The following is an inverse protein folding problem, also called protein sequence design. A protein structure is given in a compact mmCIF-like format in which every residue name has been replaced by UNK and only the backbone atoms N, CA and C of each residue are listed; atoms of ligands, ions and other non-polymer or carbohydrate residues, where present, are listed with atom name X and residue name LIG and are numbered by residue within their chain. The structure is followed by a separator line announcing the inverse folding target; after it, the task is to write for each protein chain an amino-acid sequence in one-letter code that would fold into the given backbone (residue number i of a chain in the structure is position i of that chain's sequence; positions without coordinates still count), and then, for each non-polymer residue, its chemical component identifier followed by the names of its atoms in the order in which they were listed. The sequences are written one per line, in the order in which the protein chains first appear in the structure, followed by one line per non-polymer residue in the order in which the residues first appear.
data_IF_373140337950
#
_entry.id   IF_373140337950
#
_cell.length_a   1.000
_cell.length_b   1.000
_cell.length_c   1.000
_cell.angle_alpha   90.00
_cell.angle_beta   90.00
_cell.angle_gamma   90.00
#
_symmetry.space_group_name_H-M   'P 1'
#
loop_
_entity.id
_entity.type
_entity.pdbx_description
1 polymer ?
#
# COMPACT_ATOMS: atom_id res chain seq x y z
N UNK A 1 -18.59 -9.78 -13.77
CA UNK A 1 -19.38 -9.36 -12.31
C UNK A 1 -18.11 -8.21 -11.88
N UNK A 2 -18.57 -6.80 -12.29
CA UNK A 2 -17.91 -5.77 -12.11
C UNK A 2 -17.34 -6.03 -10.46
N UNK A 3 -15.96 -5.97 -10.42
CA UNK A 3 -15.72 -4.91 -9.44
C UNK A 3 -15.42 -3.76 -9.63
N UNK A 4 -16.41 -2.97 -8.66
CA UNK A 4 -16.47 -1.61 -8.77
C UNK A 4 -15.59 -1.12 -7.60
N UNK A 5 -14.15 -0.61 -8.19
CA UNK A 5 -12.70 0.04 -7.87
C UNK A 5 -13.38 1.00 -7.18
N UNK A 6 -13.71 1.25 -5.93
CA UNK A 6 -14.07 2.30 -5.42
C UNK A 6 -13.41 2.84 -4.08
N UNK A 7 -12.26 3.33 -4.91
CA UNK A 7 -11.35 4.29 -4.41
C UNK A 7 -11.77 5.24 -4.65
N UNK A 8 -11.75 6.44 -3.17
CA UNK A 8 -12.27 7.37 -2.96
C UNK A 8 -11.03 8.61 -2.20
N UNK A 9 -11.93 10.09 -2.23
CA UNK A 9 -11.13 10.92 -1.53
C UNK A 9 -10.90 10.04 -0.30
N UNK A 10 -9.52 10.60 0.95
CA UNK A 10 -10.05 9.94 2.02
C UNK A 10 -11.11 10.26 3.11
N UNK A 11 -11.84 9.65 3.73
CA UNK A 11 -12.89 9.76 4.44
C UNK A 11 -12.56 10.87 5.79
N UNK A 12 -13.48 11.13 6.02
CA UNK A 12 -13.58 11.75 7.57
C UNK A 12 -13.50 10.71 8.69
N UNK A 13 -12.37 11.00 9.73
CA UNK A 13 -12.28 9.79 10.62
C UNK A 13 -13.81 10.19 11.47
N UNK A 14 -13.63 8.94 11.97
CA UNK A 14 -15.32 8.46 12.72
C UNK A 14 -14.70 7.57 13.88
N UNK A 15 -15.30 7.82 15.09
CA UNK A 15 -15.16 7.16 16.18
C UNK A 15 -14.80 5.70 16.22
N UNK A 16 -13.76 5.20 16.44
CA UNK A 16 -13.11 3.82 16.58
C UNK A 16 -13.12 3.33 17.69
N UNK A 17 -13.85 2.53 18.69
CA UNK A 17 -14.04 2.12 19.92
C UNK A 17 -13.08 0.90 20.29
N UNK A 18 -12.72 -0.09 18.90
CA UNK A 18 -12.38 -1.08 18.80
C UNK A 18 -10.67 -0.48 18.71
N UNK A 19 -10.31 0.36 17.96
CA UNK A 19 -9.47 0.37 17.48
C UNK A 19 -7.90 -0.25 18.61
N UNK A 20 -7.52 0.04 19.82
CA UNK A 20 -6.53 -0.96 20.21
C UNK A 20 -6.64 -2.27 20.40
N UNK A 21 -8.06 -2.68 20.35
CA UNK A 21 -7.93 -4.38 20.00
C UNK A 21 -7.62 -4.78 18.93
N UNK A 22 -8.55 -4.36 17.66
CA UNK A 22 -7.92 -4.25 16.36
C UNK A 22 -5.98 -4.11 16.22
N UNK A 23 -5.71 -3.17 16.41
CA UNK A 23 -4.38 -3.04 16.15
C UNK A 23 -3.33 -4.02 16.69
N UNK A 24 -3.92 -4.84 18.05
CA UNK A 24 -3.07 -5.72 18.98
C UNK A 24 -3.36 -6.76 18.07
N UNK A 25 -4.92 -7.24 17.88
CA UNK A 25 -5.10 -8.61 16.68
C UNK A 25 -4.26 -8.76 15.22
N UNK A 26 -4.14 -7.41 15.02
CA UNK A 26 -3.02 -6.81 13.65
C UNK A 26 -2.04 -7.27 14.06
N UNK A 27 -1.09 -6.45 14.86
CA UNK A 27 -0.19 -6.57 15.31
C UNK A 27 0.67 -8.16 15.82
N UNK A 28 -0.54 -9.14 16.36
CA UNK A 28 0.08 -10.29 16.76
C UNK A 28 0.01 -11.25 15.67
N UNK A 29 -0.90 -11.36 14.68
CA UNK A 29 -0.93 -11.82 12.96
C UNK A 29 -0.10 -11.74 12.41
N UNK A 30 1.04 -10.83 12.50
CA UNK A 30 2.07 -10.38 11.15
C UNK A 30 3.06 -11.10 11.08
N UNK A 31 3.26 -11.40 10.34
CA UNK A 31 4.91 -12.40 10.47
C UNK A 31 5.76 -11.48 9.61
N UNK A 32 6.28 -10.61 10.33
CA UNK A 32 7.75 -9.79 9.66
C UNK A 32 8.45 -10.51 8.37
N UNK A 33 8.66 -11.81 9.01
CA UNK A 33 9.64 -12.70 8.30
C UNK A 33 9.57 -13.03 6.62
N UNK A 34 7.88 -13.17 6.50
CA UNK A 34 6.60 -12.94 5.03
C UNK A 34 6.96 -11.95 4.41
N UNK A 35 7.33 -10.67 5.07
CA UNK A 35 7.01 -9.03 4.32
C UNK A 35 8.33 -9.12 3.08
N UNK A 36 8.05 -8.67 1.89
CA UNK A 36 8.64 -8.79 0.83
C UNK A 36 9.65 -7.46 0.93
N UNK A 37 10.98 -7.95 1.26
CA UNK A 37 12.24 -7.26 1.29
C UNK A 37 11.98 -5.52 1.23
N UNK A 38 11.25 -4.99 0.03
CA UNK A 38 11.12 -3.64 -0.34
C UNK A 38 9.94 -3.04 0.22
N UNK A 39 9.28 -3.52 0.75
CA UNK A 39 8.36 -2.87 2.03
C UNK A 39 8.16 -3.00 2.86
N UNK A 40 9.03 -4.16 3.59
CA UNK A 40 9.25 -4.89 5.04
C UNK A 40 9.42 -3.47 6.19
N UNK A 41 10.52 -2.84 5.30
CA UNK A 41 10.81 -1.48 6.61
C UNK A 41 9.87 -0.67 6.77
N UNK A 42 9.34 -0.45 5.65
CA UNK A 42 8.00 0.75 5.69
C UNK A 42 6.96 0.30 6.43
N UNK A 43 6.82 -1.34 6.25
CA UNK A 43 5.53 -1.74 7.51
C UNK A 43 5.87 -1.87 8.52
N UNK A 44 7.28 -2.25 8.77
CA UNK A 44 7.68 -2.03 10.25
C UNK A 44 7.61 -0.56 11.08
N UNK A 45 7.98 0.89 9.81
CA UNK A 45 8.22 1.74 10.76
C UNK A 45 6.11 1.95 11.16
N UNK A 46 5.67 1.62 10.47
CA UNK A 46 4.17 2.04 10.57
C UNK A 46 3.68 1.67 11.53
N UNK A 47 4.32 0.17 12.10
CA UNK A 47 3.70 -0.35 13.54
C UNK A 47 4.59 -0.09 14.63
N UNK A 48 5.39 0.80 14.19
CA UNK A 48 5.94 1.18 15.63
C UNK A 48 5.43 2.56 16.31
N UNK A 49 4.43 3.29 15.13
CA UNK A 49 3.36 4.31 15.31
C UNK A 49 1.97 3.91 16.54
N UNK A 50 1.90 4.61 17.27
CA UNK A 50 0.50 3.90 17.86
C UNK A 50 -0.70 4.24 17.46
N UNK A 51 -0.42 5.30 16.69
CA UNK A 51 -1.40 6.55 15.74
C UNK A 51 -1.98 5.09 14.68
N UNK A 52 -1.35 4.39 14.26
CA UNK A 52 -2.03 3.69 13.10
C UNK A 52 -1.35 2.05 13.15
N UNK A 53 -2.05 1.34 12.41
CA UNK A 53 -1.25 -0.09 12.30
C UNK A 53 -1.68 -0.19 10.70
N UNK A 54 -1.27 -1.54 10.07
CA UNK A 54 -1.34 -1.74 8.86
C UNK A 54 -2.19 -3.00 8.66
N UNK A 55 -3.05 -2.67 7.79
CA UNK A 55 -3.84 -3.87 7.09
C UNK A 55 -3.76 -4.74 6.39
N UNK A 56 -3.04 -4.20 5.48
CA UNK A 56 -2.47 -4.77 4.54
C UNK A 56 -1.46 -4.49 3.58
N UNK A 57 -0.76 -5.05 2.81
CA UNK A 57 0.21 -4.41 2.03
C UNK A 57 0.46 -5.33 0.78
N UNK A 58 1.09 -4.64 -0.23
CA UNK A 58 1.57 -5.14 -1.13
C UNK A 58 2.62 -4.59 -1.98
N UNK A 59 3.87 -4.77 -2.40
CA UNK A 59 4.83 -4.55 -3.07
C UNK A 59 4.74 -4.45 -4.98
N UNK A 60 3.84 -5.18 -4.99
CA UNK A 60 3.39 -4.68 -7.03
C UNK A 60 4.73 -6.09 -7.46
N UNK A 61 3.81 -6.61 -8.95
CA UNK A 61 4.14 -7.31 -9.29
C UNK A 61 3.20 -8.10 -10.56
N UNK A 62 4.12 -8.27 -11.52
CA UNK A 62 3.29 -9.11 -12.70
C UNK A 62 3.05 -10.71 -12.61
N UNK A 63 1.82 -10.65 -12.88
CA UNK A 63 0.96 -11.67 -13.20
C UNK A 63 0.91 -12.17 -14.47
N UNK A 64 0.95 -13.55 -14.78
CA UNK A 64 0.69 -13.72 -15.73
C UNK A 64 -0.83 -15.28 -15.98
N UNK A 65 -1.75 -15.36 -17.23
CA UNK A 65 -2.46 -16.04 -17.25
C UNK A 65 -2.04 -17.62 -16.59
N UNK A 66 -0.94 -18.48 -17.48
CA UNK A 66 -0.71 -19.54 -16.95
C UNK A 66 -0.08 -19.57 -15.60
N UNK A 67 0.04 -18.61 -14.66
CA UNK A 67 0.84 -18.58 -13.11
C UNK A 67 0.30 -19.13 -12.33
N UNK A 68 0.03 -20.56 -11.82
CA UNK A 68 -0.81 -21.07 -11.02
C UNK A 68 -0.77 -20.29 -9.65
N UNK A 69 0.35 -19.62 -8.96
CA UNK A 69 0.08 -18.94 -7.93
C UNK A 69 -0.11 -17.18 -8.25
N UNK A 70 -1.01 -16.67 -8.06
CA UNK A 70 -1.00 -15.51 -8.54
C UNK A 70 -0.36 -14.21 -7.45
N UNK A 71 0.26 -15.11 -6.51
CA UNK A 71 1.10 -14.59 -4.79
C UNK A 71 2.25 -14.82 -5.71
N UNK A 72 2.95 -15.41 -6.83
CA UNK A 72 4.68 -15.31 -6.74
C UNK A 72 5.05 -14.53 -7.20
N UNK A 73 6.02 -14.00 -7.09
CA UNK A 73 6.78 -12.93 -7.41
C UNK A 73 7.94 -13.44 -8.15
N UNK A 74 7.84 -14.35 -8.34
CA UNK A 74 9.11 -14.83 -9.63
C UNK A 74 9.08 -14.08 -11.36
N UNK A 75 10.32 -13.65 -11.68
CA UNK A 75 10.28 -13.33 -12.76
C UNK A 75 9.76 -13.47 -13.99
N UNK A 76 9.28 -13.15 -14.67
CA UNK A 76 8.28 -13.23 -16.18
C UNK A 76 9.35 -14.56 -16.94
N UNK A 77 8.58 -15.50 -17.58
CA UNK A 77 10.33 -16.32 -18.10
C UNK A 77 10.15 -15.50 -19.52
N UNK A 78 11.58 -15.69 -19.55
CA UNK A 78 11.65 -15.16 -20.71
C UNK A 78 11.41 -16.66 -21.80
N UNK A 79 10.77 -15.71 -22.61
CA UNK A 79 9.88 -16.75 -23.85
C UNK A 79 8.86 -15.83 -24.95
N UNK A 80 9.13 -15.93 -25.91
CA UNK A 80 8.41 -15.61 -27.29
C UNK A 80 6.77 -15.90 -26.92
N UNK A 81 6.46 -15.58 -26.20
CA UNK A 81 5.23 -16.15 -26.29
C UNK A 81 4.36 -15.91 -24.53
N UNK A 82 5.04 -15.28 -23.81
CA UNK A 82 4.01 -14.60 -22.27
C UNK A 82 2.65 -14.13 -22.93
N UNK A 83 1.80 -14.34 -23.09
CA UNK A 83 0.39 -13.59 -22.80
C UNK A 83 0.29 -12.07 -22.59
N UNK A 84 -0.99 -11.74 -22.53
CA UNK A 84 -1.32 -10.57 -21.45
C UNK A 84 -0.75 -10.82 -20.00
N UNK A 85 0.15 -9.72 -19.79
CA UNK A 85 0.07 -9.36 -18.31
C UNK A 85 -0.38 -8.76 -17.39
N UNK A 86 -0.57 -9.41 -16.11
CA UNK A 86 -1.42 -8.29 -15.20
C UNK A 86 -0.24 -7.23 -14.31
N UNK A 87 -0.37 -6.03 -14.13
CA UNK A 87 -0.21 -5.72 -13.00
C UNK A 87 -0.61 -5.41 -11.54
N UNK A 88 -0.14 -6.21 -10.88
CA UNK A 88 -0.70 -5.85 -9.20
C UNK A 88 0.05 -4.43 -8.95
N UNK A 89 -1.03 -3.79 -8.23
CA UNK A 89 -0.59 -2.40 -7.71
C UNK A 89 0.08 -2.47 -6.16
N UNK A 90 1.21 -1.33 -5.84
CA UNK A 90 1.91 -1.52 -4.89
C UNK A 90 1.08 -0.69 -4.00
N UNK A 91 0.49 -0.82 -2.26
CA UNK A 91 0.12 -0.52 -1.89
C UNK A 91 0.62 -0.35 -0.41
N UNK A 92 -0.02 0.14 0.30
CA UNK A 92 0.26 -0.17 2.20
C UNK A 92 -1.65 0.57 2.28
N UNK A 93 -1.97 -0.91 2.99
CA UNK A 93 -3.77 -0.10 3.72
C UNK A 93 -3.18 0.35 5.07
N UNK A 94 -3.93 1.20 5.61
CA UNK A 94 -3.04 1.39 7.03
C UNK A 94 -4.86 1.92 7.74
N UNK A 95 -5.03 2.15 9.11
CA UNK A 95 -6.19 1.86 9.56
C UNK A 95 -5.41 3.08 10.75
N UNK A 96 -5.79 4.37 11.19
CA UNK A 96 -5.26 5.23 11.30
C UNK A 96 -6.49 5.43 12.30
N UNK A 97 -6.03 5.90 13.84
CA UNK A 97 -6.47 6.31 14.68
C UNK A 97 -7.20 7.95 15.27
N UNK A 98 -8.33 7.74 15.34
CA UNK A 98 -8.73 9.61 15.36
C UNK A 98 -8.36 10.11 16.39
N UNK A 99 -7.12 10.44 16.48
CA UNK A 99 -6.10 10.82 17.76
C UNK A 99 -5.28 12.35 16.96
N UNK A 100 -5.23 13.28 17.87
CA UNK A 100 -3.94 14.30 17.12
C UNK A 100 -2.75 13.58 16.72
N UNK A 101 -2.53 12.46 16.74
CA UNK A 101 -1.46 12.07 16.30
C UNK A 101 -2.19 11.54 14.69
N UNK A 102 -2.82 10.69 14.84
CA UNK A 102 -3.86 9.85 13.53
C UNK A 102 -4.03 10.97 12.87
N UNK A 103 -4.52 12.11 13.10
CA UNK A 103 -4.75 13.23 11.95
C UNK A 103 -3.59 14.07 11.19
N UNK A 104 -2.38 14.24 12.24
CA UNK A 104 -0.92 14.95 11.61
C UNK A 104 -0.53 14.09 10.54
N UNK A 105 -0.88 12.86 10.67
CA UNK A 105 -0.24 11.67 10.24
C UNK A 105 -0.96 11.16 8.88
N UNK A 106 -2.01 11.79 8.92
CA UNK A 106 -3.35 11.55 8.00
C UNK A 106 -2.81 13.05 6.68
N UNK A 107 -2.37 13.98 7.49
CA UNK A 107 -2.26 15.06 6.78
C UNK A 107 -0.74 15.02 5.62
N UNK A 108 0.17 14.65 6.11
CA UNK A 108 1.63 13.81 6.49
C UNK A 108 1.72 13.28 5.17
N UNK A 109 0.51 11.80 4.91
CA UNK A 109 -0.04 10.93 3.97
C UNK A 109 -0.75 12.08 2.39
N UNK A 110 -1.14 12.92 3.16
CA UNK A 110 -1.32 13.68 1.75
C UNK A 110 -0.45 14.54 1.47
N UNK A 111 0.47 15.15 2.00
CA UNK A 111 1.49 15.64 1.96
C UNK A 111 2.45 14.86 0.37
N UNK A 112 2.66 13.72 1.25
CA UNK A 112 3.32 12.84 0.03
C UNK A 112 2.65 12.86 -1.13
N UNK A 113 1.34 12.25 -1.29
CA UNK A 113 0.58 12.30 -2.76
C UNK A 113 0.47 13.70 -3.47
N UNK A 114 0.93 14.91 -2.64
CA UNK A 114 0.95 16.35 -2.85
C UNK A 114 2.06 16.19 -3.86
N UNK A 115 3.42 15.90 -3.21
CA UNK A 115 4.52 15.81 -4.02
C UNK A 115 4.81 14.99 -5.18
N UNK A 116 3.99 14.03 -5.54
CA UNK A 116 4.25 13.00 -6.82
C UNK A 116 2.44 12.64 -7.21
N UNK A 117 1.77 13.42 -7.19
CA UNK A 117 0.45 13.11 -7.70
C UNK A 117 0.39 12.50 -9.12
N UNK A 118 0.89 12.28 -9.95
CA UNK A 118 0.95 11.11 -10.98
C UNK A 118 1.48 9.67 -10.91
N UNK A 119 2.27 9.56 -9.90
CA UNK A 119 2.60 8.22 -9.16
C UNK A 119 2.31 7.94 -7.59
N UNK A 120 2.24 8.82 -6.88
CA UNK A 120 1.05 8.55 -5.65
C UNK A 120 -0.28 8.67 -5.96
N UNK A 121 -1.15 8.21 -5.11
CA UNK A 121 -2.49 8.02 -4.73
C UNK A 121 -2.37 7.83 -2.81
N UNK A 122 -3.28 8.72 -2.26
CA UNK A 122 -3.98 8.37 -1.48
C UNK A 122 -5.56 8.66 -1.13
N UNK A 123 -6.01 7.95 -0.07
CA UNK A 123 -7.24 7.66 -0.41
C UNK A 123 -7.88 6.50 0.62
N UNK A 124 -9.58 5.96 0.07
CA UNK A 124 -10.27 5.26 0.80
C UNK A 124 -10.56 4.27 0.17
N UNK A 125 -10.36 2.60 0.58
CA UNK A 125 -11.40 1.74 -0.54
C UNK A 125 -12.52 1.40 0.15
N UNK A 126 -13.60 1.68 -0.27
CA UNK A 126 -14.41 0.98 0.17
C UNK A 126 -14.70 -0.14 1.21
N UNK A 127 -13.98 -0.76 0.15
CA UNK A 127 -14.29 -2.47 0.63
C UNK A 127 -13.19 -3.09 2.26
N UNK A 128 -12.21 -1.70 1.83
CA UNK A 128 -11.69 -1.68 3.41
C UNK A 128 -12.29 -0.81 4.65
N UNK A 129 -13.03 0.13 4.83
CA UNK A 129 -13.83 1.05 5.11
C UNK A 129 -14.95 0.22 5.47
N UNK A 130 -15.96 0.11 4.82
CA UNK A 130 -16.69 -1.60 5.29
C UNK A 130 -16.21 -2.60 6.13
N UNK A 131 -14.93 -3.01 6.44
CA UNK A 131 -14.68 -3.73 7.56
C UNK A 131 -13.42 -3.41 8.58
N UNK A 132 -13.43 -1.91 8.33
CA UNK A 132 -12.21 -1.44 9.06
C UNK A 132 -12.11 0.30 8.77
N UNK A 133 -13.57 0.92 9.78
CA UNK A 133 -13.44 2.15 9.52
C UNK A 133 -11.45 2.95 9.56
N UNK A 134 -12.02 4.69 9.58
CA UNK A 134 -10.74 5.00 9.65
C UNK A 134 -9.55 4.26 8.38
N UNK A 135 -10.00 3.58 7.12
CA UNK A 135 -8.96 2.81 6.31
C UNK A 135 -8.76 3.83 5.66
N UNK A 136 -7.05 3.96 5.01
CA UNK A 136 -6.61 4.97 4.22
C UNK A 136 -5.90 4.27 3.42
N UNK A 137 -5.57 4.31 1.80
CA UNK A 137 -4.62 3.53 1.36
C UNK A 137 -3.68 4.61 0.80
N UNK A 138 -2.57 4.50 0.85
CA UNK A 138 -1.57 5.15 -0.32
C UNK A 138 -1.25 3.92 -1.04
N UNK A 139 -0.95 4.27 -2.25
CA UNK A 139 -0.88 3.47 -3.33
C UNK A 139 0.18 3.92 -4.23
N UNK A 140 1.20 3.45 -4.74
CA UNK A 140 2.68 3.98 -5.10
C UNK A 140 2.20 3.08 -6.73
N UNK A 141 2.42 3.50 -7.49
CA UNK A 141 2.33 3.37 -9.07
C UNK A 141 1.06 3.86 -9.50
N UNK A 142 0.62 5.26 -9.26
CA UNK A 142 -0.75 5.37 -9.96
C UNK A 142 -0.74 6.33 -11.34
N UNK A 143 0.24 6.24 -11.99
CA UNK A 143 -0.32 6.46 -13.26
C UNK A 143 -1.59 6.00 -14.03
N UNK A 144 -2.10 6.12 -13.28
CA UNK A 144 -3.75 5.00 -13.36
C UNK A 144 -3.62 4.30 -14.85
N UNK A 145 -3.09 3.07 -14.18
CA UNK A 145 -2.21 1.73 -14.30
C UNK A 145 -2.88 1.43 -16.51
N UNK A 146 -1.81 2.15 -16.94
CA UNK A 146 -1.76 0.98 -18.54
C UNK A 146 -1.18 1.87 -19.36
N UNK A 147 -0.54 1.53 -20.59
CA UNK A 147 -0.72 0.43 -21.45
C UNK A 147 0.72 -0.06 -21.91
N UNK A 148 0.80 -1.30 -22.07
CA UNK A 148 1.54 -2.22 -23.21
C UNK A 148 3.17 -2.24 -22.80
N UNK A 149 3.81 -3.36 -22.27
CA UNK A 149 5.09 -3.94 -22.66
C UNK A 149 6.05 -2.59 -22.54
N UNK A 150 7.05 -3.27 -21.03
CA UNK A 150 8.01 -2.97 -20.81
C UNK A 150 7.91 -1.62 -19.19
N UNK A 151 8.20 -1.56 -18.58
CA UNK A 151 8.32 -0.51 -17.39
C UNK A 151 9.74 -0.94 -16.40
N UNK A 152 10.43 -0.08 -16.60
CA UNK A 152 11.79 0.21 -16.18
C UNK A 152 11.20 0.86 -14.13
N UNK A 153 11.49 0.27 -13.45
CA UNK A 153 11.45 1.19 -12.02
C UNK A 153 11.94 2.23 -11.94
N UNK A 154 11.63 3.31 -11.40
CA UNK A 154 11.81 4.26 -10.57
C UNK A 154 11.18 5.12 -9.60
N UNK A 155 11.13 4.56 -8.58
CA UNK A 155 9.86 5.01 -7.48
C UNK A 155 10.92 4.96 -6.09
N UNK A 156 12.58 5.01 -6.22
CA UNK A 156 12.96 4.78 -4.65
C UNK A 156 13.37 6.16 -4.85
N UNK A 157 13.18 7.46 -5.66
CA UNK A 157 13.72 8.87 -4.93
C UNK A 157 12.96 9.54 -4.51
N UNK A 158 11.49 9.74 -4.30
CA UNK A 158 10.82 10.58 -3.45
C UNK A 158 10.94 10.54 -2.20
N UNK A 159 11.52 9.30 -1.34
CA UNK A 159 11.46 9.05 0.07
C UNK A 159 12.77 9.58 0.88
N UNK A 160 13.79 10.02 -0.01
CA UNK A 160 14.55 10.77 -0.10
C UNK A 160 14.74 12.22 0.47
N UNK A 161 13.33 13.14 -0.27
CA UNK A 161 13.23 14.54 0.16
C UNK A 161 13.01 14.36 1.20
N UNK A 162 11.98 13.58 2.16
CA UNK A 162 10.78 13.79 3.45
C UNK A 162 11.87 13.41 4.17
N UNK A 163 13.58 13.00 4.04
CA UNK A 163 14.07 13.16 5.68
C UNK A 163 14.33 11.33 6.26
N UNK A 164 13.87 10.58 5.82
CA UNK A 164 14.05 8.97 5.76
C UNK A 164 15.12 8.80 5.17
N UNK A 165 16.16 8.90 5.53
CA UNK A 165 17.69 7.81 5.52
C UNK A 165 17.56 6.43 5.53
N UNK A 166 17.50 5.60 4.60
CA UNK A 166 17.34 4.38 4.60
C UNK A 166 19.00 4.64 4.46
N UNK A 167 20.05 4.44 5.16
CA UNK A 167 21.25 3.27 4.82
C UNK A 167 21.02 1.97 4.11
N UNK A 168 21.54 1.68 3.04
CA UNK A 168 21.59 -0.06 2.05
C UNK A 168 22.55 -0.40 3.05
N UNK A 169 22.44 -1.51 3.47
CA UNK A 169 23.74 -2.52 3.23
C UNK A 169 22.93 -3.99 3.01
#
# INVERSE_FOLDING_TARGET
MEQVETFTEPKGFVENLRYVQQRQASLSTMDIDTLDPPIADIVKSFQDLPCCFTLQSCYGHFIHEAQQDRNSTERLPISDGVGPVSYRIAYVALCIENSPEGKELLEDLRDIQTADPECIQFGSAEWFWARQVNSYVLQVEPERFKVFGVIMLRVLLCCEYFGFTFLFF
#
